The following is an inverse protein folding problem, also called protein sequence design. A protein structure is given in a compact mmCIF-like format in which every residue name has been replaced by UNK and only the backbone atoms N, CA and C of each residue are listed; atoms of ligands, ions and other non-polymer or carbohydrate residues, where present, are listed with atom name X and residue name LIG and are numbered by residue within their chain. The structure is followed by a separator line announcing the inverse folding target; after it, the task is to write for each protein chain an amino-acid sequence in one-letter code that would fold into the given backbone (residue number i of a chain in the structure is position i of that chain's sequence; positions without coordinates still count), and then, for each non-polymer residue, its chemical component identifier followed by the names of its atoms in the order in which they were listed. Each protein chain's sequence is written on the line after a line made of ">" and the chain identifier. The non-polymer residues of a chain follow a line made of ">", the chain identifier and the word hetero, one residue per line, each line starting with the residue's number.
data_IF_932974343206
#
_entry.id   IF_932974343206
#
_cell.length_a   1.000
_cell.length_b   1.000
_cell.length_c   1.000
_cell.angle_alpha   90.00
_cell.angle_beta   90.00
_cell.angle_gamma   90.00
#
_symmetry.space_group_name_H-M   'P 1'
#
loop_
_entity.id
_entity.type
_entity.pdbx_description
1 polymer ?
#
# COMPACT_ATOMS: atom_id res chain seq x y z
N UNK A 1 -4.43 17.87 -18.01
CA UNK A 1 -3.78 16.99 -17.57
C UNK A 1 -4.47 16.51 -16.42
N UNK A 2 -4.64 15.39 -16.13
CA UNK A 2 -5.11 15.12 -14.61
C UNK A 2 -3.79 15.36 -13.37
N UNK A 3 -4.26 15.95 -12.17
CA UNK A 3 -4.21 16.25 -11.45
C UNK A 3 -4.10 15.53 -10.10
N UNK A 4 -3.15 15.25 -9.39
CA UNK A 4 -2.89 14.26 -8.17
C UNK A 4 -3.25 15.00 -7.04
N UNK A 5 -3.58 16.30 -7.12
CA UNK A 5 -4.32 17.27 -6.27
C UNK A 5 -5.50 17.31 -6.43
N UNK A 6 -5.90 17.38 -7.46
CA UNK A 6 -7.88 17.74 -7.26
C UNK A 6 -8.20 16.66 -7.02
N UNK A 7 -7.73 15.34 -7.33
CA UNK A 7 -8.46 13.93 -6.71
C UNK A 7 -8.13 13.65 -5.38
N UNK A 8 -6.84 14.31 -4.72
CA UNK A 8 -6.69 14.11 -2.84
C UNK A 8 -7.72 15.45 -2.66
N UNK A 9 -7.97 16.41 -3.53
CA UNK A 9 -9.19 17.07 -2.67
C UNK A 9 -10.66 16.79 -2.81
N UNK A 10 -10.41 15.86 -3.18
CA UNK A 10 -11.74 15.25 -3.60
C UNK A 10 -12.06 14.33 -2.58
N UNK A 11 -11.31 13.38 -2.52
CA UNK A 11 -11.21 12.51 -1.26
C UNK A 11 -11.45 13.28 -0.29
N UNK A 12 -10.30 14.14 0.00
CA UNK A 12 -10.58 15.09 1.45
C UNK A 12 -12.18 15.54 1.44
N UNK A 13 -12.82 16.10 0.40
CA UNK A 13 -14.06 16.88 0.74
C UNK A 13 -15.12 15.70 0.91
N UNK A 14 -14.99 13.82 0.41
CA UNK A 14 -15.76 12.98 0.76
C UNK A 14 -15.44 12.43 1.81
N UNK A 15 -14.66 12.42 2.59
CA UNK A 15 -14.08 12.21 4.32
C UNK A 15 -15.25 11.65 5.05
N UNK A 16 -15.51 13.46 5.31
CA UNK A 16 -16.85 13.55 6.36
C UNK A 16 -18.03 13.03 6.05
N UNK A 17 -18.42 12.55 5.02
CA UNK A 17 -19.47 12.73 4.48
C UNK A 17 -20.15 11.26 4.95
N UNK A 18 -21.57 10.81 5.29
CA UNK A 18 -22.33 9.58 5.64
C UNK A 18 -22.35 8.50 4.81
N UNK A 19 -21.82 6.90 5.14
CA UNK A 19 -22.02 6.44 3.63
C UNK A 19 -21.35 6.58 2.61
N UNK A 20 -20.07 7.42 2.75
CA UNK A 20 -18.72 8.07 1.76
C UNK A 20 -18.14 6.59 0.88
N UNK A 21 -17.86 5.43 2.07
CA UNK A 21 -17.16 4.90 1.62
C UNK A 21 -16.62 4.39 0.48
N UNK A 22 -18.24 3.77 -0.24
CA UNK A 22 -18.20 3.32 -1.92
C UNK A 22 -17.68 4.49 -2.81
N UNK A 23 -18.26 5.96 -2.41
CA UNK A 23 -17.51 7.12 -3.23
C UNK A 23 -15.90 7.05 -3.37
N UNK A 24 -15.53 6.86 -1.95
CA UNK A 24 -14.21 6.95 -1.24
C UNK A 24 -12.98 5.76 -2.31
N UNK A 25 -13.78 4.59 -2.73
CA UNK A 25 -13.56 3.39 -3.10
C UNK A 25 -13.40 3.70 -4.58
N UNK A 26 -14.46 4.86 -5.29
CA UNK A 26 -14.61 4.67 -6.37
C UNK A 26 -13.53 6.11 -6.97
N UNK A 27 -13.63 6.63 -6.23
CA UNK A 27 -12.94 7.82 -6.82
C UNK A 27 -11.18 6.91 -6.72
N UNK A 28 -10.47 6.67 -5.83
CA UNK A 28 -9.86 5.91 -5.66
C UNK A 28 -9.26 5.11 -6.91
N UNK A 29 -10.57 4.27 -7.49
CA UNK A 29 -10.26 3.40 -8.76
C UNK A 29 -10.54 4.47 -10.14
N UNK A 30 -11.22 5.36 -10.16
CA UNK A 30 -11.37 6.06 -11.15
C UNK A 30 -9.88 7.01 -11.23
N UNK A 31 -9.09 7.50 -10.10
CA UNK A 31 -8.00 8.16 -10.29
C UNK A 31 -6.85 7.38 -10.79
N UNK A 32 -6.88 6.33 -10.46
CA UNK A 32 -5.89 4.72 -10.59
C UNK A 32 -5.99 4.10 -11.91
N UNK A 33 -7.48 4.62 -12.62
CA UNK A 33 -7.25 3.76 -13.63
C UNK A 33 -6.98 5.00 -15.03
N UNK A 34 -6.46 6.06 -14.63
CA UNK A 34 -5.39 6.96 -15.63
C UNK A 34 -4.28 6.82 -15.77
N UNK A 35 -3.63 6.45 -16.59
CA UNK A 35 -2.09 5.95 -16.55
C UNK A 35 -1.45 6.78 -16.20
N UNK A 36 -1.32 8.08 -16.35
CA UNK A 36 -0.54 8.83 -15.30
C UNK A 36 -0.24 9.15 -13.94
N UNK A 37 -1.54 9.12 -13.89
CA UNK A 37 -1.74 8.59 -12.04
C UNK A 37 -1.66 7.41 -11.30
N UNK A 38 -1.38 6.53 -12.23
CA UNK A 38 -1.64 5.25 -11.57
C UNK A 38 -0.31 5.19 -11.28
N UNK A 39 0.79 5.80 -11.90
CA UNK A 39 2.21 6.31 -11.20
C UNK A 39 2.35 7.28 -10.51
N UNK A 40 1.62 7.25 -9.43
CA UNK A 40 1.38 8.09 -8.17
C UNK A 40 1.58 7.80 -6.89
N UNK A 41 2.46 7.47 -6.27
CA UNK A 41 2.98 6.64 -5.51
C UNK A 41 1.85 7.28 -4.10
N UNK A 42 1.74 8.43 -3.94
CA UNK A 42 0.50 9.19 -3.24
C UNK A 42 -0.11 8.39 -3.14
N UNK A 43 -1.00 8.65 -4.13
CA UNK A 43 -2.93 8.10 -4.73
C UNK A 43 -2.71 6.54 -3.88
N UNK A 44 -1.62 5.49 -4.27
CA UNK A 44 -1.90 4.13 -3.84
C UNK A 44 -0.81 4.39 -2.37
N UNK A 45 -0.56 4.77 -1.71
CA UNK A 45 -0.07 4.90 -0.40
C UNK A 45 -1.36 5.43 0.79
N UNK A 46 -2.56 6.43 0.01
CA UNK A 46 -3.38 6.68 0.38
C UNK A 46 -4.32 5.67 0.63
N UNK A 47 -4.46 5.02 -0.97
CA UNK A 47 -5.48 3.95 -0.95
C UNK A 47 -5.17 2.77 -0.16
N UNK A 48 -4.01 2.10 0.13
CA UNK A 48 -3.92 1.28 0.93
C UNK A 48 -3.70 1.43 1.86
N UNK A 49 -3.86 2.46 2.84
CA UNK A 49 -4.39 3.05 3.93
C UNK A 49 -5.25 3.12 4.65
N UNK A 50 -6.30 3.85 3.47
CA UNK A 50 -7.77 3.73 3.36
C UNK A 50 -8.50 2.45 3.25
N UNK A 51 -8.02 1.32 2.96
CA UNK A 51 -8.46 -0.05 3.14
C UNK A 51 -8.00 -0.46 4.45
N UNK A 52 -7.04 -0.74 4.46
CA UNK A 52 -6.27 -1.22 6.11
C UNK A 52 -6.68 -0.11 7.40
N UNK A 53 -6.99 0.73 7.62
CA UNK A 53 -6.88 1.44 8.35
C UNK A 53 -7.85 1.67 8.78
N UNK A 54 -8.91 2.63 7.69
CA UNK A 54 -9.84 2.93 8.00
C UNK A 54 -11.19 1.92 7.48
N UNK A 55 -11.13 1.50 6.58
CA UNK A 55 -12.31 0.73 6.45
C UNK A 55 -11.80 -1.24 6.85
N UNK A 56 -10.37 -1.49 7.34
CA UNK A 56 -10.12 -2.34 7.95
C UNK A 56 -10.20 -3.74 7.19
N UNK A 57 -10.24 -3.59 6.26
CA UNK A 57 -10.53 -5.11 5.20
C UNK A 57 -8.99 -5.34 4.65
N UNK A 58 -8.51 -6.25 5.20
CA UNK A 58 -7.60 -6.84 4.80
C UNK A 58 -6.99 -7.06 3.59
N UNK A 59 -8.16 -8.26 2.91
CA UNK A 59 -8.40 -9.11 1.47
C UNK A 59 -8.38 -7.56 0.35
N UNK A 60 -9.17 -6.31 0.73
CA UNK A 60 -8.82 -5.30 -0.06
C UNK A 60 -7.38 -4.33 0.10
N UNK A 61 -7.15 -4.65 0.93
CA UNK A 61 -5.84 -3.88 1.08
C UNK A 61 -4.70 -4.83 0.60
N UNK A 62 -4.83 -5.88 0.46
CA UNK A 62 -3.79 -6.87 0.02
C UNK A 62 -3.96 -6.60 -1.33
N UNK A 63 -4.99 -6.41 -2.04
CA UNK A 63 -4.97 -6.40 -3.59
C UNK A 63 -4.96 -5.42 -3.91
N UNK A 64 -4.70 -4.16 -3.41
CA UNK A 64 -4.44 -2.49 -3.64
C UNK A 64 -2.57 -2.83 -3.47
N UNK A 65 -2.08 -3.35 -2.30
CA UNK A 65 -0.65 -3.24 -2.53
C UNK A 65 -0.01 -4.35 -3.42
N UNK A 66 -0.63 -5.22 -3.91
CA UNK A 66 -0.14 -5.51 -4.74
C UNK A 66 -0.45 -4.71 -6.28
N UNK A 67 -1.50 -4.36 -6.55
CA UNK A 67 -1.43 -3.29 -7.87
C UNK A 67 -0.60 -2.28 -7.53
N UNK A 68 -0.70 -1.71 -6.31
CA UNK A 68 0.51 -0.54 -6.21
C UNK A 68 1.99 -0.68 -6.86
N UNK A 69 2.52 -1.84 -6.04
CA UNK A 69 3.80 -2.21 -6.37
C UNK A 69 4.22 -2.31 -7.80
N UNK A 70 3.24 -3.38 -8.51
CA UNK A 70 3.35 -3.51 -9.96
C UNK A 70 3.64 -2.37 -10.73
N UNK A 71 2.70 -0.88 -10.48
CA UNK A 71 1.93 0.17 -10.89
C UNK A 71 3.98 0.72 -10.73
N UNK A 72 4.26 0.95 -9.81
CA UNK A 72 4.96 1.45 -8.78
C UNK A 72 6.21 1.39 -7.81
N UNK A 73 6.94 0.09 -8.92
CA UNK A 73 7.56 -0.87 -8.44
C UNK A 73 9.17 0.12 -7.66
N UNK A 74 9.66 1.41 -7.77
CA UNK A 74 10.72 1.85 -7.70
C UNK A 74 10.12 2.60 -6.22
N UNK A 75 9.12 2.46 -5.74
CA UNK A 75 8.76 3.44 -4.66
C UNK A 75 8.96 2.31 -3.07
N UNK A 76 10.29 2.24 -2.44
CA UNK A 76 10.91 1.84 -1.13
C UNK A 76 9.24 1.89 -0.18
N UNK A 77 9.08 3.34 0.06
CA UNK A 77 8.28 3.63 0.74
C UNK A 77 6.96 2.93 1.09
N UNK A 78 6.49 2.73 -0.50
CA UNK A 78 5.17 1.94 -0.69
C UNK A 78 5.39 0.36 -0.50
N UNK A 79 6.43 0.10 -0.65
CA UNK A 79 6.62 -1.28 -0.30
C UNK A 79 6.93 -1.56 1.04
N UNK A 80 7.63 -0.85 2.19
CA UNK A 80 7.16 -1.01 3.17
C UNK A 80 5.71 -0.27 4.05
N UNK A 81 5.06 0.48 3.43
CA UNK A 81 3.85 0.29 4.19
C UNK A 81 3.17 -0.91 3.66
N UNK A 82 3.37 -1.95 2.95
CA UNK A 82 2.89 -3.29 2.56
C UNK A 82 3.29 -4.19 3.65
N UNK A 83 4.42 -4.49 3.91
CA UNK A 83 4.95 -5.21 4.86
C UNK A 83 4.57 -5.02 6.09
N UNK A 84 4.59 -3.55 6.72
CA UNK A 84 3.60 -3.01 7.92
C UNK A 84 2.49 -3.40 8.22
N UNK A 85 1.51 -2.82 7.01
CA UNK A 85 -0.07 -2.91 7.17
C UNK A 85 -0.57 -4.10 6.90
N UNK A 86 0.28 -5.46 6.13
CA UNK A 86 -0.36 -6.59 6.05
C UNK A 86 0.98 -7.49 6.36
N UNK A 87 1.53 -7.65 7.17
CA UNK A 87 2.32 -8.52 8.11
C UNK A 87 1.49 -9.39 9.11
N UNK A 88 0.39 -9.05 9.32
CA UNK A 88 -0.50 -9.95 10.31
C UNK A 88 -1.53 -10.67 9.08
N UNK A 89 -1.58 -10.69 8.16
CA UNK A 89 -2.70 -12.04 7.25
C UNK A 89 -1.43 -12.46 6.37
N UNK A 90 -0.57 -11.46 6.08
CA UNK A 90 0.59 -12.73 4.75
C UNK A 90 1.20 -13.41 5.31
N UNK A 91 1.51 -14.63 4.81
CA UNK A 91 2.58 -15.91 5.65
C UNK A 91 3.97 -15.28 5.69
N UNK A 92 4.86 -15.99 6.53
CA UNK A 92 6.42 -15.60 6.46
C UNK A 92 7.12 -15.70 5.10
N UNK A 93 6.15 -16.62 5.10
CA UNK A 93 6.38 -17.56 3.13
C UNK A 93 5.96 -16.31 2.09
N UNK A 94 5.08 -15.78 2.07
CA UNK A 94 4.59 -14.39 1.26
C UNK A 94 5.52 -13.04 1.81
N UNK A 95 5.82 -13.07 2.94
CA UNK A 95 6.69 -11.65 3.13
C UNK A 95 8.38 -12.07 2.45
N UNK A 96 8.28 -13.10 2.75
CA UNK A 96 9.78 -13.86 2.06
C UNK A 96 9.99 -13.80 0.50
N UNK A 97 8.81 -14.03 -0.61
CA UNK A 97 8.93 -14.01 -1.67
C UNK A 97 8.82 -12.94 -2.35
N UNK A 98 7.77 -11.89 -1.37
CA UNK A 98 7.59 -10.03 -1.56
C UNK A 98 8.97 -9.69 -1.38
N UNK A 99 10.13 -10.03 -0.32
CA UNK A 99 11.15 -9.50 -0.25
C UNK A 99 12.48 -10.03 -1.02
N UNK A 100 11.88 -11.05 -2.21
CA UNK A 100 12.87 -11.73 -3.10
C UNK A 100 12.73 -10.35 -4.44
N UNK A 101 11.13 -10.09 -4.67
CA UNK A 101 10.68 -9.74 -5.43
C UNK A 101 11.19 -8.04 -5.49
N UNK A 102 11.53 -7.86 -4.34
CA UNK A 102 11.92 -6.18 -4.10
C UNK A 102 13.04 -6.06 -4.41
N UNK A 103 14.15 -7.24 -3.87
CA UNK A 103 15.54 -7.07 -3.89
C UNK A 103 15.90 -7.60 -5.39
N UNK A 104 14.74 -8.22 -6.52
CA UNK A 104 14.81 -8.13 -8.28
C UNK A 104 15.06 -6.50 -8.69
N UNK A 105 14.32 -6.01 -7.73
CA UNK A 105 13.78 -4.24 -8.00
C UNK A 105 14.99 -3.07 -7.84
N UNK A 106 16.29 -3.80 -6.93
CA UNK A 106 17.17 -3.33 -6.16
C UNK A 106 16.86 -2.26 -5.19
N UNK A 107 15.50 -2.69 -4.42
CA UNK A 107 15.59 -2.21 -3.15
C UNK A 107 15.62 -2.88 -1.99
N UNK A 108 16.69 -2.57 -1.44
CA UNK A 108 17.21 -3.67 -0.21
C UNK A 108 16.74 -2.67 0.69
N UNK A 109 16.08 -3.75 2.14
CA UNK A 109 15.93 -3.74 3.25
C UNK A 109 17.41 -3.47 4.18
N UNK A 110 17.26 -2.64 4.67
CA UNK A 110 18.96 -2.49 5.60
C UNK A 110 19.37 -3.45 7.08
N UNK A 111 17.96 -3.84 7.39
CA UNK A 111 17.77 -5.17 8.36
C UNK A 111 17.31 -6.29 7.59
N UNK A 112 18.23 -7.50 7.50
CA UNK A 112 17.57 -8.83 7.03
C UNK A 112 15.97 -9.23 8.19
N UNK A 113 15.01 -9.77 7.52
CA UNK A 113 14.01 -10.35 8.03
C UNK A 113 14.30 -11.22 9.27
N UNK A 114 15.44 -12.05 8.92
CA UNK A 114 15.71 -12.80 9.72
C UNK A 114 16.35 -12.60 11.07
N UNK A 115 17.37 -11.08 10.93
CA UNK A 115 17.93 -10.60 12.15
C UNK A 115 16.75 -9.76 12.97
N UNK A 116 15.39 -9.15 12.56
CA UNK A 116 14.39 -8.78 13.44
C UNK A 116 13.78 -9.73 13.90
N UNK A 117 13.37 -11.14 13.47
CA UNK A 117 12.60 -12.30 14.23
C UNK A 117 13.99 -13.49 15.14
N UNK A 118 14.88 -12.79 15.20
CA UNK A 118 16.22 -13.26 16.02
C UNK A 118 15.87 -12.37 17.22
N UNK A 119 15.71 -10.99 16.92
CA UNK A 119 15.46 -10.06 18.06
C UNK A 119 14.50 -10.39 19.22
N UNK A 120 12.94 -11.12 18.63
CA UNK A 120 12.10 -11.26 19.18
C UNK A 120 12.27 -12.48 19.71
N UNK A 121 12.95 -13.15 19.65
CA UNK A 121 13.04 -14.71 20.38
C UNK A 121 14.00 -14.19 21.30
N UNK A 122 15.24 -13.21 21.14
CA UNK A 122 15.99 -12.42 22.43
C UNK A 122 15.64 -12.21 23.41
N UNK A 123 14.17 -11.41 23.04
CA UNK A 123 13.82 -10.53 23.89
C UNK A 123 12.20 -11.05 24.89
N UNK A 124 11.58 -12.37 24.49
CA UNK A 124 10.63 -13.31 25.55
C UNK A 124 11.29 -14.21 26.63
#
# INVERSE_FOLDING_TARGET
>A
NPSVIAWLFALSFEWDKPGSSSRIHGLFERALANNKLQKSVLLWRCYLAYEADIVRNPSAARRVFFRAIHACPWSKRLWLDGFQKLSSILTLKELSDLQEVMRDKELNIRTDIYEILLQDETEA
#
